data_IF_249326229974
#
_entry.id   IF_249326229974
#
_cell.length_a   1.000
_cell.length_b   1.000
_cell.length_c   1.000
_cell.angle_alpha   90.00
_cell.angle_beta   90.00
_cell.angle_gamma   90.00
#
_symmetry.space_group_name_H-M   'P 1'
#
loop_
_entity.id
_entity.type
_entity.pdbx_description
1 polymer ?
#
# COMPACT_ATOMS: atom_id res chain seq x y z
N UNK A 1 -9.32 -0.08 28.29
CA UNK A 1 -10.01 0.98 27.70
C UNK A 1 -8.71 0.72 26.03
N UNK A 2 -9.20 0.57 25.23
CA UNK A 2 -8.15 0.29 23.96
C UNK A 2 -7.70 1.65 23.61
N UNK A 3 -6.86 1.97 23.44
CA UNK A 3 -6.35 3.40 23.21
C UNK A 3 -6.88 3.03 21.49
N UNK A 4 -7.83 4.26 20.80
CA UNK A 4 -8.36 4.14 19.54
C UNK A 4 -6.62 5.19 19.30
N UNK A 5 -6.03 4.42 18.54
CA UNK A 5 -4.68 5.39 17.84
C UNK A 5 -4.78 6.42 16.67
N UNK A 6 -5.79 5.76 16.10
CA UNK A 6 -6.59 6.91 14.93
C UNK A 6 -8.03 5.75 14.31
N UNK A 7 -8.47 6.96 13.57
CA UNK A 7 -9.97 6.37 13.17
C UNK A 7 -9.56 4.76 11.85
N UNK A 8 -8.92 4.81 12.01
CA UNK A 8 -8.35 3.65 11.28
C UNK A 8 -7.18 2.33 11.39
N UNK A 9 -6.65 2.33 12.47
CA UNK A 9 -5.60 1.32 13.11
C UNK A 9 -6.23 1.03 14.26
N UNK A 10 -6.26 -0.59 14.44
CA UNK A 10 -6.57 -1.05 15.83
C UNK A 10 -4.90 -1.80 15.95
N UNK A 11 -4.65 -1.93 16.82
CA UNK A 11 -3.75 -3.08 17.50
C UNK A 11 -3.87 -3.77 18.64
N UNK A 12 -3.43 -4.94 18.98
CA UNK A 12 -3.65 -5.64 20.22
C UNK A 12 -3.12 -6.91 19.46
N UNK A 13 -3.47 -7.72 20.68
CA UNK A 13 -3.03 -9.34 20.75
C UNK A 13 -4.47 -9.52 20.09
N UNK A 14 -4.97 -11.07 19.68
CA UNK A 14 -5.98 -11.26 19.71
C UNK A 14 -6.97 -11.59 20.37
N UNK A 15 -7.08 -11.65 21.77
CA UNK A 15 -8.12 -11.47 22.95
C UNK A 15 -8.42 -10.41 22.40
N UNK A 16 -7.98 -9.16 22.96
CA UNK A 16 -8.06 -7.69 22.41
C UNK A 16 -8.57 -6.98 21.11
N UNK A 17 -8.10 -7.72 20.55
CA UNK A 17 -8.71 -7.31 18.85
C UNK A 17 -10.45 -8.27 18.78
N UNK A 18 -10.18 -9.17 19.38
CA UNK A 18 -11.78 -10.27 19.26
C UNK A 18 -13.02 -9.69 20.06
N UNK A 19 -12.06 -8.73 21.50
CA UNK A 19 -13.06 -8.42 22.06
C UNK A 19 -13.46 -7.15 21.91
N UNK A 20 -12.78 -6.35 21.26
CA UNK A 20 -12.83 -5.21 20.02
C UNK A 20 -14.01 -5.03 18.90
N UNK A 21 -14.17 -6.03 18.37
CA UNK A 21 -14.93 -6.63 17.29
C UNK A 21 -16.13 -7.15 17.95
N UNK A 22 -16.14 -7.61 19.37
CA UNK A 22 -17.43 -7.51 19.83
C UNK A 22 -18.39 -6.62 20.03
N UNK A 23 -17.72 -5.15 20.71
CA UNK A 23 -17.91 -4.30 20.99
C UNK A 23 -18.59 -3.27 19.80
N UNK A 24 -17.59 -3.40 18.87
CA UNK A 24 -18.07 -2.50 17.68
C UNK A 24 -19.33 -3.18 16.71
N UNK A 25 -19.25 -4.20 16.79
CA UNK A 25 -20.65 -5.18 16.04
C UNK A 25 -22.07 -5.04 16.60
N UNK A 26 -21.86 -4.57 17.82
CA UNK A 26 -23.00 -4.32 18.63
C UNK A 26 -23.49 -2.93 19.20
N UNK A 27 -22.51 -2.13 18.41
CA UNK A 27 -22.83 -0.10 18.85
C UNK A 27 -22.60 0.03 17.71
N UNK A 28 -21.89 0.11 16.23
CA UNK A 28 -21.29 1.18 15.08
C UNK A 28 -21.91 0.13 13.55
N UNK A 29 -22.32 0.49 12.86
CA UNK A 29 -21.86 -0.23 11.50
C UNK A 29 -20.61 -0.04 11.25
N UNK A 30 -19.79 -0.70 10.53
CA UNK A 30 -18.21 -0.73 9.99
C UNK A 30 -18.76 0.48 9.02
N UNK A 31 -17.40 1.65 8.78
CA UNK A 31 -17.32 2.60 8.17
C UNK A 31 -17.07 1.76 6.55
N UNK A 32 -18.56 1.68 5.77
CA UNK A 32 -18.58 0.97 4.39
C UNK A 32 -17.84 1.82 3.16
N UNK A 33 -17.26 2.66 3.77
CA UNK A 33 -16.60 3.73 2.16
C UNK A 33 -15.26 3.80 1.83
N UNK A 34 -14.24 2.96 2.66
CA UNK A 34 -12.76 2.97 2.77
C UNK A 34 -12.79 1.62 2.92
N UNK A 35 -12.60 1.15 1.55
CA UNK A 35 -12.05 -0.57 1.35
C UNK A 35 -10.51 -0.11 1.50
N UNK A 36 -9.91 -1.12 2.41
CA UNK A 36 -8.33 -0.90 2.35
C UNK A 36 -8.22 -2.39 1.54
N UNK A 37 -7.55 -2.79 0.23
CA UNK A 37 -7.62 -3.80 -0.48
C UNK A 37 -6.32 -4.90 0.08
N UNK A 38 -5.08 -3.69 0.01
CA UNK A 38 -3.69 -4.45 0.28
C UNK A 38 -3.06 -3.58 1.16
N UNK A 39 -1.98 -4.43 1.70
CA UNK A 39 -1.14 -3.46 3.07
C UNK A 39 -0.15 -4.23 3.04
N UNK A 40 1.24 -3.66 3.05
CA UNK A 40 2.62 -4.10 2.90
C UNK A 40 3.46 -3.74 4.41
N UNK A 41 4.16 -4.29 5.04
CA UNK A 41 5.05 -3.70 5.69
C UNK A 41 6.54 -3.86 5.26
N UNK A 42 7.03 -2.70 5.59
CA UNK A 42 8.05 -2.38 5.51
C UNK A 42 9.17 -3.45 6.23
N UNK A 43 10.23 -4.21 5.58
CA UNK A 43 11.25 -4.60 6.09
C UNK A 43 11.65 -4.43 7.46
N UNK A 44 11.82 -2.97 7.14
CA UNK A 44 12.77 -2.57 8.95
C UNK A 44 11.56 -2.64 9.86
N UNK A 45 10.21 -2.94 9.81
CA UNK A 45 9.19 -3.34 10.73
C UNK A 45 8.47 -2.18 10.89
N UNK A 46 9.51 -0.85 11.00
CA UNK A 46 8.77 0.61 11.30
C UNK A 46 7.28 0.82 10.50
N UNK A 47 6.98 0.44 9.23
CA UNK A 47 6.05 1.40 8.28
C UNK A 47 5.12 0.18 8.01
N UNK A 48 3.83 0.56 7.68
CA UNK A 48 2.64 -0.25 6.96
C UNK A 48 2.73 0.74 5.86
N UNK A 49 2.27 0.23 4.44
CA UNK A 49 1.32 0.97 3.93
C UNK A 49 0.27 0.10 3.08
N UNK A 50 -0.21 0.92 3.01
CA UNK A 50 -1.66 0.40 2.45
C UNK A 50 -2.51 1.54 1.76
N UNK A 51 -3.71 0.89 0.85
CA UNK A 51 -4.12 2.17 -0.47
C UNK A 51 -5.59 2.15 0.41
N UNK A 52 -5.66 3.53 0.72
CA UNK A 52 -7.67 3.89 0.15
C UNK A 52 -8.06 4.15 -1.21
N UNK A 53 -9.60 4.01 -0.83
CA UNK A 53 -10.08 4.98 -2.59
C UNK A 53 -9.40 6.16 -2.34
N UNK A 54 -8.36 6.36 -3.65
CA UNK A 54 -7.47 7.80 -4.07
C UNK A 54 -6.53 8.03 -3.07
N UNK A 55 -6.01 7.87 -2.46
CA UNK A 55 -4.87 7.72 -1.34
C UNK A 55 -4.41 6.68 -0.93
N UNK A 56 -2.84 7.22 -1.35
CA UNK A 56 -1.86 5.62 -0.19
C UNK A 56 -1.54 6.22 0.55
N UNK A 57 -1.27 5.45 1.67
CA UNK A 57 -0.77 5.75 3.45
C UNK A 57 -0.33 5.24 3.83
N UNK A 58 1.47 5.39 4.60
CA UNK A 58 2.18 4.91 5.34
C UNK A 58 1.91 5.22 7.37
N UNK A 59 1.88 4.11 7.77
CA UNK A 59 1.71 4.41 9.23
C UNK A 59 3.07 3.68 9.80
N UNK A 60 3.11 4.66 10.62
CA UNK A 60 4.25 4.54 12.03
C UNK A 60 3.79 3.40 12.47
N UNK A 61 4.40 1.83 12.35
CA UNK A 61 4.12 1.11 13.58
C UNK A 61 4.07 0.95 15.12
N UNK A 62 4.78 2.14 15.36
CA UNK A 62 5.37 2.35 17.08
C UNK A 62 3.76 3.47 17.34
N UNK A 63 4.07 4.46 16.55
CA UNK A 63 3.01 5.57 16.64
C UNK A 63 1.51 5.13 16.34
N UNK A 64 1.37 4.54 15.42
CA UNK A 64 0.56 4.31 14.86
C UNK A 64 -0.39 5.64 14.02
N UNK A 65 0.58 6.96 14.19
CA UNK A 65 0.16 8.58 12.89
C UNK A 65 0.38 7.83 12.04
N UNK A 66 0.22 8.28 10.72
CA UNK A 66 0.42 8.46 9.73
C UNK A 66 1.47 9.34 9.55
N UNK A 67 2.85 8.57 8.97
CA UNK A 67 4.00 9.05 8.12
C UNK A 67 4.00 9.81 7.30
N UNK A 68 3.51 9.16 6.16
CA UNK A 68 3.37 9.65 4.87
C UNK A 68 1.97 9.84 4.56
N UNK A 69 0.99 10.18 3.57
CA UNK A 69 0.12 10.63 2.93
C UNK A 69 0.62 10.88 1.60
N UNK A 70 0.50 9.86 0.87
CA UNK A 70 0.75 10.04 -0.68
C UNK A 70 -0.98 10.36 -1.62
N UNK A 71 -1.05 11.56 -2.21
CA UNK A 71 -2.11 11.80 -2.88
C UNK A 71 -1.63 11.95 -4.05
N UNK A 72 -2.05 11.06 -5.14
CA UNK A 72 -1.53 11.54 -6.66
C UNK A 72 -2.10 12.46 -7.19
N UNK A 73 -1.78 13.53 -8.09
CA UNK A 73 -2.41 14.59 -8.82
C UNK A 73 -3.93 14.18 -9.18
N UNK A 74 -4.15 12.65 -9.76
CA UNK A 74 -5.72 12.39 -10.18
C UNK A 74 -6.00 11.91 -9.30
N UNK A 75 -5.93 10.64 -8.07
CA UNK A 75 -6.13 9.86 -7.48
C UNK A 75 -5.63 8.81 -7.65
N UNK A 76 -5.93 7.56 -6.77
CA UNK A 76 -5.69 6.37 -7.04
C UNK A 76 -6.84 5.58 -6.77
N UNK A 77 -7.85 5.02 -7.47
CA UNK A 77 -9.20 4.46 -7.61
C UNK A 77 -9.07 3.16 -6.72
N UNK A 78 -7.95 1.96 -7.17
CA UNK A 78 -7.86 0.92 -6.62
C UNK A 78 -6.37 0.66 -6.47
N UNK A 79 -5.50 0.83 -5.74
CA UNK A 79 -4.42 0.08 -5.38
C UNK A 79 -4.65 -1.24 -5.04
N UNK A 80 -4.32 -1.95 -6.05
CA UNK A 80 -4.08 -3.81 -5.86
C UNK A 80 -3.05 -4.11 -5.09
N UNK A 81 -1.96 -3.33 -5.32
CA UNK A 81 -0.73 -4.29 -4.76
C UNK A 81 0.42 -3.14 -4.14
N UNK A 82 1.17 -3.53 -3.14
CA UNK A 82 2.17 -2.96 -2.44
C UNK A 82 3.17 -3.80 -1.91
N UNK A 83 4.48 -3.44 -2.41
CA UNK A 83 5.60 -3.94 -2.08
C UNK A 83 6.64 -3.16 -1.83
N UNK A 84 7.22 -2.73 -0.34
CA UNK A 84 8.50 -2.60 -0.47
C UNK A 84 9.45 -2.92 -0.91
N UNK A 85 10.71 -2.52 -1.00
CA UNK A 85 11.68 -2.61 -1.35
C UNK A 85 12.68 -3.20 -0.21
N UNK A 86 13.28 -4.08 -0.39
CA UNK A 86 14.44 -5.20 1.41
C UNK A 86 15.08 -4.28 1.57
N UNK A 87 15.43 -2.62 1.42
CA UNK A 87 16.11 -1.40 2.10
C UNK A 87 15.08 -0.53 2.16
N UNK A 88 13.73 -0.82 2.71
CA UNK A 88 12.05 0.08 3.51
C UNK A 88 12.61 1.41 2.54
N UNK A 89 13.30 2.01 1.69
CA UNK A 89 13.28 3.27 1.13
C UNK A 89 12.43 2.95 -0.11
N UNK A 90 11.77 2.28 -1.06
CA UNK A 90 11.15 2.18 -1.62
C UNK A 90 10.02 1.39 -1.98
N UNK A 91 8.56 2.35 -2.53
CA UNK A 91 7.33 1.54 -2.39
C UNK A 91 6.76 1.06 -3.90
N UNK A 92 7.08 0.22 -3.96
CA UNK A 92 6.27 -0.28 -5.45
C UNK A 92 4.68 -0.32 -5.44
N UNK A 93 3.19 0.54 -6.33
CA UNK A 93 1.92 0.38 -6.02
C UNK A 93 1.54 0.38 -7.53
N UNK A 94 0.52 -0.71 -7.45
CA UNK A 94 0.19 -1.19 -8.74
C UNK A 94 -1.39 -1.08 -8.20
N UNK A 95 -1.86 0.26 -9.44
CA UNK A 95 -3.08 0.61 -9.07
C UNK A 95 -3.59 1.23 -10.49
N UNK A 96 -5.26 1.24 -10.31
CA UNK A 96 -5.71 2.43 -11.52
C UNK A 96 -5.47 3.66 -11.34
N UNK A 97 -4.34 4.30 -12.19
CA UNK A 97 -4.41 5.94 -11.76
C UNK A 97 -5.42 6.42 -12.48
N UNK A 98 -6.06 7.43 -11.19
CA UNK A 98 -6.70 8.18 -11.88
C UNK A 98 -6.53 9.42 -12.84
N UNK A 99 -7.12 10.21 -14.20
CA UNK A 99 -6.71 10.89 -15.07
C UNK A 99 -5.98 9.99 -16.25
N UNK A 100 -5.40 8.67 -15.71
CA UNK A 100 -4.86 7.72 -17.08
C UNK A 100 -5.52 6.91 -18.01
N UNK A 101 -6.42 6.83 -17.49
CA UNK A 101 -7.55 5.54 -17.58
C UNK A 101 -7.05 4.31 -17.62
N UNK A 102 -5.55 4.12 -17.30
CA UNK A 102 -4.78 3.03 -17.76
C UNK A 102 -4.13 2.17 -16.19
N UNK A 103 -3.58 0.86 -16.06
CA UNK A 103 -3.03 0.48 -15.14
C UNK A 103 -1.39 0.79 -15.35
N UNK A 104 -0.60 1.35 -14.12
CA UNK A 104 0.47 1.49 -13.85
C UNK A 104 1.01 1.38 -12.77
N UNK A 105 2.47 0.69 -12.59
CA UNK A 105 3.24 0.19 -11.12
C UNK A 105 3.98 1.83 -11.29
N UNK A 106 3.14 2.17 -9.97
CA UNK A 106 4.45 3.33 -9.78
C UNK A 106 5.58 3.25 -8.74
N UNK A 107 6.75 3.59 -8.43
CA UNK A 107 8.01 3.42 -7.28
C UNK A 107 8.15 4.45 -6.82
N UNK A 108 8.38 4.81 -5.91
CA UNK A 108 8.49 5.76 -4.82
C UNK A 108 9.27 5.97 -3.70
N UNK A 109 10.07 6.97 -3.35
CA UNK A 109 10.92 7.12 -2.15
C UNK A 109 10.01 7.53 -0.82
N UNK A 110 9.96 6.46 -0.34
CA UNK A 110 9.42 6.70 0.98
C UNK A 110 9.77 8.24 2.15
N UNK A 111 11.29 8.70 1.77
CA UNK A 111 11.18 9.25 2.77
C UNK A 111 11.03 10.88 2.06
N UNK A 112 10.87 11.47 0.56
CA UNK A 112 10.92 12.22 0.02
C UNK A 112 9.15 12.38 -0.41
N UNK A 113 8.56 11.39 -0.44
CA UNK A 113 7.16 11.00 -0.79
C UNK A 113 7.24 11.47 -2.78
N UNK A 114 8.70 11.80 -3.39
CA UNK A 114 8.67 11.46 -4.81
C UNK A 114 8.19 10.29 -5.72
N UNK A 115 8.10 10.54 -6.68
CA UNK A 115 7.66 9.27 -7.56
C UNK A 115 8.58 9.35 -8.46
N UNK A 116 9.42 7.95 -8.31
CA UNK A 116 10.86 8.05 -8.82
C UNK A 116 10.44 7.44 -10.26
N UNK A 117 9.57 6.32 -10.52
CA UNK A 117 9.87 6.28 -12.25
C UNK A 117 8.18 5.59 -11.96
N UNK A 118 7.44 5.48 -13.44
CA UNK A 118 6.43 4.91 -13.29
C UNK A 118 6.40 3.94 -14.87
N UNK A 119 6.30 2.23 -14.56
CA UNK A 119 5.87 1.30 -15.43
C UNK A 119 4.56 1.37 -16.03
N UNK A 120 4.59 0.74 -17.58
CA UNK A 120 3.65 1.04 -18.34
C UNK A 120 3.90 -0.23 -18.79
N UNK A 121 2.99 -1.14 -19.07
CA UNK A 121 3.40 -2.47 -19.79
C UNK A 121 1.59 -3.11 -19.70
N UNK A 122 1.72 -3.51 -17.97
CA UNK A 122 0.10 -4.20 -18.03
C UNK A 122 -1.16 -4.00 -18.49
N UNK A 123 -1.68 -4.33 -19.52
CA UNK A 123 -2.67 -3.71 -19.93
C UNK A 123 -4.23 -3.96 -19.45
N UNK A 124 -3.96 -4.85 -17.84
CA UNK A 124 -5.07 -5.01 -16.92
C UNK A 124 -4.23 -4.88 -15.31
N UNK A 125 -5.54 -5.09 -14.41
CA UNK A 125 -5.20 -4.76 -13.12
C UNK A 125 -3.46 -5.64 -12.24
N UNK A 126 -3.13 -4.94 -12.16
CA UNK A 126 -1.76 -5.46 -11.17
C UNK A 126 -2.13 -5.99 -9.91
N UNK A 127 -2.33 -7.23 -10.02
CA UNK A 127 -2.73 -8.32 -8.49
C UNK A 127 -1.46 -8.63 -7.87
N UNK A 128 -0.29 -8.31 -8.56
CA UNK A 128 0.45 -8.52 -7.15
C UNK A 128 1.68 -7.89 -7.80
N UNK A 129 2.67 -7.84 -6.73
CA UNK A 129 4.30 -7.21 -6.86
C UNK A 129 5.06 -7.79 -5.47
N UNK A 130 6.00 -7.94 -6.56
CA UNK A 130 7.03 -8.76 -5.61
C UNK A 130 8.81 -7.86 -5.66
N UNK A 131 9.86 -7.40 -4.54
CA UNK A 131 10.78 -7.24 -5.00
C UNK A 131 11.54 -8.14 -4.96
N UNK A 132 12.57 -8.54 -5.92
CA UNK A 132 13.66 -9.52 -5.50
C UNK A 132 14.93 -8.68 -4.29
N UNK A 133 15.02 -10.11 -3.76
CA UNK A 133 15.84 -9.57 -2.31
C UNK A 133 16.76 -8.31 -2.20
N UNK A 134 17.06 -8.46 -3.41
CA UNK A 134 18.91 -7.36 -3.72
C UNK A 134 18.31 -6.14 -3.78
N UNK A 135 16.94 -6.04 -4.03
CA UNK A 135 16.17 -5.06 -4.42
C UNK A 135 16.22 -4.40 -6.30
N UNK A 136 17.15 -4.83 -6.97
CA UNK A 136 17.12 -4.95 -8.15
C UNK A 136 16.18 -4.77 -9.55
N UNK A 137 15.29 -6.08 -8.86
CA UNK A 137 14.11 -5.97 -9.82
C UNK A 137 12.52 -5.82 -9.16
N UNK A 138 11.78 -5.54 -9.75
CA UNK A 138 10.76 -5.94 -9.65
C UNK A 138 9.92 -6.47 -10.20
N UNK A 139 9.01 -7.62 -9.91
CA UNK A 139 8.09 -8.57 -10.46
C UNK A 139 6.90 -7.84 -10.13
N UNK A 140 5.72 -8.10 -11.24
CA UNK A 140 4.80 -8.03 -11.03
C UNK A 140 4.10 -8.81 -12.13
N UNK A 141 2.87 -9.57 -11.52
CA UNK A 141 1.67 -10.34 -11.80
C UNK A 141 0.28 -9.75 -12.21
N UNK A 142 -0.13 -9.91 -13.63
CA UNK A 142 -1.64 -9.18 -13.56
C UNK A 142 -2.75 -10.66 -13.77
N UNK A 143 -4.03 -9.62 -13.92
CA UNK A 143 -4.84 -10.42 -14.25
C UNK A 143 -5.09 -11.20 -16.08
N UNK A 144 -4.12 -10.28 -16.32
CA UNK A 144 -3.91 -10.93 -17.68
C UNK A 144 -3.58 -12.33 -17.64
N UNK A 145 -2.74 -12.82 -16.76
CA UNK A 145 -2.00 -13.86 -16.52
C UNK A 145 -0.35 -13.82 -17.21
N UNK A 146 -0.16 -12.25 -17.16
CA UNK A 146 1.50 -12.48 -17.69
C UNK A 146 2.42 -11.58 -15.99
N UNK A 147 3.16 -11.97 -16.46
CA UNK A 147 4.38 -11.70 -15.41
C UNK A 147 5.43 -10.84 -16.25
N UNK A 148 5.77 -9.77 -15.41
CA UNK A 148 6.65 -9.08 -16.10
C UNK A 148 7.69 -8.50 -15.23
N UNK A 149 8.95 -8.53 -15.67
CA UNK A 149 10.34 -8.60 -14.27
C UNK A 149 10.27 -7.05 -15.11
N UNK A 150 10.92 -6.07 -13.96
CA UNK A 150 11.25 -4.57 -14.19
C UNK A 150 12.67 -4.60 -13.44
N UNK A 151 13.68 -4.22 -14.51
CA UNK A 151 15.19 -3.93 -13.69
C UNK A 151 15.55 -2.04 -13.31
N UNK A 152 15.12 -1.91 -12.05
CA UNK A 152 14.85 -0.71 -11.62
C UNK A 152 16.27 0.06 -11.28
N UNK A 153 16.99 -0.57 -11.24
CA UNK A 153 18.72 0.34 -11.03
C UNK A 153 18.77 1.21 -11.81
N UNK A 154 18.28 1.21 -12.98
CA UNK A 154 18.43 2.69 -13.27
C UNK A 154 18.18 4.04 -12.88
N UNK A 155 16.97 3.95 -12.43
CA UNK A 155 15.90 4.80 -11.44
C UNK A 155 16.78 5.04 -10.18
N UNK A 156 17.47 4.46 -9.31
CA UNK A 156 17.46 4.61 -7.84
C UNK A 156 19.16 4.65 -7.38
#
# INVERSE_FOLDING_TARGET
MLPMLNSYIYKGDACEIQNYLKWILTRKKPISGRVVIALAFSPCGNLIAGGMDKEIRLWDTTTNDTHLLIVPPHGCRRPFSFAFSPCSRYLAVGAWWDGTQKVSIRLWDVATGENITTFWGHPTDVQCLAFSSDGSILASGSFDGTILLWNITPYL
#
